data_IF_456111168615
#
_entry.id   IF_456111168615
#
_cell.length_a   1.000
_cell.length_b   1.000
_cell.length_c   1.000
_cell.angle_alpha   90.00
_cell.angle_beta   90.00
_cell.angle_gamma   90.00
#
_symmetry.space_group_name_H-M   'P 1'
#
loop_
_entity.id
_entity.type
_entity.pdbx_description
1 polymer ?
#
# COMPACT_ATOMS: atom_id res chain seq x y z
N UNK A 1 -14.16 -16.90 -8.98
CA UNK A 1 -13.17 -18.28 -9.29
C UNK A 1 -14.24 -19.73 -9.28
N UNK A 2 -15.34 -19.64 -9.46
CA UNK A 2 -16.36 -21.02 -9.52
C UNK A 2 -16.54 -20.52 -10.91
N UNK A 3 -17.07 -19.28 -11.30
CA UNK A 3 -16.88 -18.95 -13.03
C UNK A 3 -15.96 -18.90 -13.92
N UNK A 4 -14.75 -18.98 -13.42
CA UNK A 4 -13.56 -19.28 -14.35
C UNK A 4 -13.46 -20.46 -14.33
N UNK A 5 -13.10 -21.12 -13.60
CA UNK A 5 -12.86 -22.57 -13.61
C UNK A 5 -14.36 -23.34 -14.30
N UNK A 6 -15.27 -22.91 -14.54
CA UNK A 6 -16.52 -23.25 -15.11
C UNK A 6 -16.37 -23.25 -16.73
N UNK A 7 -16.23 -21.69 -17.09
CA UNK A 7 -15.80 -21.51 -18.09
C UNK A 7 -14.59 -21.80 -18.55
N UNK A 8 -13.27 -22.31 -17.70
CA UNK A 8 -12.21 -23.48 -18.50
C UNK A 8 -12.71 -24.33 -18.62
N UNK A 9 -13.28 -25.27 -17.67
CA UNK A 9 -14.22 -26.34 -17.81
C UNK A 9 -14.96 -26.32 -19.07
N UNK A 10 -15.72 -25.40 -19.18
CA UNK A 10 -16.49 -26.01 -20.55
C UNK A 10 -15.85 -25.02 -22.23
N UNK A 11 -14.45 -24.66 -21.76
CA UNK A 11 -14.23 -24.25 -23.40
C UNK A 11 -13.88 -22.87 -24.22
N UNK A 12 -15.08 -21.66 -23.02
CA UNK A 12 -15.47 -20.53 -23.27
C UNK A 12 -14.16 -19.79 -23.32
N UNK A 13 -13.43 -20.25 -22.09
CA UNK A 13 -11.37 -19.55 -21.84
C UNK A 13 -10.86 -20.38 -21.96
N UNK A 14 -9.67 -20.07 -23.54
CA UNK A 14 -8.51 -21.39 -23.68
C UNK A 14 -7.20 -20.77 -22.89
N UNK A 15 -6.84 -22.02 -21.67
CA UNK A 15 -5.78 -21.50 -20.99
C UNK A 15 -4.62 -22.10 -22.24
N UNK A 16 -4.43 -21.51 -23.42
CA UNK A 16 -3.46 -21.84 -24.20
C UNK A 16 -1.90 -20.57 -23.79
N UNK A 17 -0.74 -21.24 -23.81
CA UNK A 17 0.47 -20.44 -24.64
C UNK A 17 0.64 -20.43 -25.63
N UNK A 18 0.53 -18.92 -26.66
CA UNK A 18 0.74 -18.59 -28.01
C UNK A 18 0.45 -17.43 -28.19
N UNK A 19 0.80 -17.35 -29.32
CA UNK A 19 0.79 -16.26 -30.31
C UNK A 19 -0.64 -15.17 -30.04
N UNK A 20 -1.60 -15.93 -29.57
CA UNK A 20 -3.09 -15.31 -29.60
C UNK A 20 -3.61 -14.14 -28.51
N UNK A 21 -2.37 -14.18 -27.15
CA UNK A 21 -2.08 -13.27 -26.30
C UNK A 21 -1.81 -12.07 -26.43
N UNK A 22 -1.45 -11.51 -28.20
CA UNK A 22 -1.08 -10.31 -28.44
C UNK A 22 -1.79 -8.88 -28.20
N UNK A 23 -3.21 -9.47 -27.81
CA UNK A 23 -3.41 -8.52 -27.04
C UNK A 23 -3.39 -8.58 -25.32
N UNK A 24 -2.07 -7.76 -25.05
CA UNK A 24 -1.30 -7.73 -23.79
C UNK A 24 -2.13 -6.95 -22.78
N UNK A 25 -2.53 -7.49 -22.01
CA UNK A 25 -3.04 -6.68 -20.59
C UNK A 25 -3.00 -5.09 -20.90
N UNK A 26 -3.74 -4.33 -20.93
CA UNK A 26 -3.69 -2.59 -21.63
C UNK A 26 -2.65 -2.37 -20.42
N UNK A 27 -1.58 -1.77 -20.50
CA UNK A 27 -0.36 -1.55 -19.53
C UNK A 27 -1.48 -0.04 -18.74
N UNK A 28 -1.86 0.06 -18.36
CA UNK A 28 -2.20 0.96 -17.30
C UNK A 28 -2.39 1.27 -15.91
N UNK A 29 -1.26 1.36 -15.55
CA UNK A 29 -0.62 0.97 -13.71
C UNK A 29 0.89 0.84 -13.54
N UNK A 30 1.73 0.82 -14.45
CA UNK A 30 3.46 0.50 -14.58
C UNK A 30 3.79 1.44 -13.97
N UNK A 31 3.60 2.96 -13.96
CA UNK A 31 4.30 3.53 -13.85
C UNK A 31 3.62 4.36 -12.23
N UNK A 32 2.24 4.21 -12.45
CA UNK A 32 1.95 5.00 -10.62
C UNK A 32 2.30 3.76 -9.73
N UNK A 33 1.90 2.80 -9.56
CA UNK A 33 1.99 2.07 -8.23
C UNK A 33 3.93 1.74 -7.98
N UNK A 34 4.60 1.27 -9.22
CA UNK A 34 5.85 1.66 -8.86
C UNK A 34 6.39 2.88 -8.48
N UNK A 35 6.08 4.05 -9.10
CA UNK A 35 6.55 5.34 -9.06
C UNK A 35 6.32 5.58 -6.79
N UNK A 36 5.18 4.92 -6.79
CA UNK A 36 4.82 5.53 -5.49
C UNK A 36 5.12 4.28 -4.78
N UNK A 37 5.84 3.41 -4.77
CA UNK A 37 6.13 2.38 -3.87
C UNK A 37 8.03 2.66 -4.03
N UNK A 38 8.73 3.00 -5.30
CA UNK A 38 9.72 3.82 -5.68
C UNK A 38 9.89 5.31 -4.40
N UNK A 39 9.02 6.20 -4.56
CA UNK A 39 9.40 7.35 -3.86
C UNK A 39 9.20 6.87 -2.29
N UNK A 40 8.61 5.99 -1.83
CA UNK A 40 8.14 5.79 -0.47
C UNK A 40 9.56 4.90 0.12
N UNK A 41 10.48 4.11 -0.67
CA UNK A 41 11.06 3.78 -0.60
C UNK A 41 12.67 4.62 -0.26
N UNK A 42 12.94 5.35 -1.13
CA UNK A 42 13.20 6.48 -1.28
C UNK A 42 13.12 7.67 -0.04
N UNK A 43 12.08 7.52 0.69
CA UNK A 43 11.93 8.56 1.39
C UNK A 43 12.49 8.06 2.39
N UNK A 44 11.93 6.64 2.83
CA UNK A 44 12.67 5.76 4.27
C UNK A 44 14.30 5.62 3.95
N UNK A 45 15.21 5.88 3.00
CA UNK A 45 16.84 5.29 2.63
C UNK A 45 16.83 6.94 2.74
N UNK A 46 16.32 7.80 2.69
CA UNK A 46 16.51 9.71 2.61
C UNK A 46 16.25 10.24 4.01
N UNK A 47 15.79 9.74 4.60
CA UNK A 47 14.98 10.44 5.58
C UNK A 47 15.72 11.42 6.38
N UNK A 48 16.71 11.00 7.34
CA UNK A 48 17.74 12.47 7.76
C UNK A 48 17.86 13.24 6.78
N UNK A 49 18.37 12.91 5.42
CA UNK A 49 18.31 14.21 4.53
C UNK A 49 17.17 14.77 4.35
N UNK A 50 16.20 14.84 4.32
CA UNK A 50 14.66 15.29 4.22
C UNK A 50 14.52 16.14 5.39
N UNK A 51 14.85 15.50 6.88
CA UNK A 51 14.74 16.33 7.92
C UNK A 51 15.93 17.61 8.02
N UNK A 52 16.95 17.15 7.54
CA UNK A 52 18.48 18.30 7.56
C UNK A 52 17.88 18.98 6.68
N UNK A 53 17.32 19.38 5.27
CA UNK A 53 17.13 19.93 4.55
C UNK A 53 15.79 20.96 4.95
N UNK A 54 14.52 20.59 5.23
CA UNK A 54 13.39 21.03 6.05
C UNK A 54 13.83 21.80 7.60
N UNK A 55 14.87 21.27 7.83
CA UNK A 55 15.82 22.34 9.43
C UNK A 55 16.64 23.57 9.09
N UNK A 56 17.35 23.22 7.62
CA UNK A 56 17.91 24.16 6.98
C UNK A 56 16.96 25.15 6.47
N UNK A 57 15.47 24.90 5.81
CA UNK A 57 14.74 25.84 5.24
C UNK A 57 13.95 26.42 6.38
N UNK A 58 13.97 25.95 7.18
CA UNK A 58 13.22 26.53 8.82
C UNK A 58 14.05 27.47 9.26
N UNK A 59 15.40 27.32 9.21
CA UNK A 59 16.53 28.22 9.29
C UNK A 59 16.66 29.46 8.42
N UNK A 60 17.03 29.22 7.29
CA UNK A 60 17.81 29.95 6.81
C UNK A 60 17.01 30.65 5.52
N UNK A 61 15.77 29.95 5.20
CA UNK A 61 14.63 30.16 3.94
C UNK A 61 14.26 31.67 4.39
N UNK A 62 14.18 32.55 3.12
CA UNK A 62 13.76 33.70 2.49
C UNK A 62 12.28 33.97 2.88
N UNK A 63 11.57 33.37 2.37
CA UNK A 63 10.56 33.83 2.73
C UNK A 63 9.46 33.08 4.02
N UNK A 64 8.65 33.98 4.87
CA UNK A 64 8.25 33.36 5.65
C UNK A 64 6.84 32.20 6.04
N UNK A 65 6.19 31.91 4.85
CA UNK A 65 5.42 31.34 4.00
C UNK A 65 6.26 29.64 3.76
N UNK A 66 7.45 29.50 3.24
CA UNK A 66 8.07 28.69 3.09
C UNK A 66 8.77 27.71 4.34
N UNK A 67 9.45 28.65 5.42
CA UNK A 67 9.87 28.70 6.83
C UNK A 67 8.70 27.94 7.65
N UNK A 68 7.44 28.42 7.35
CA UNK A 68 5.94 28.01 8.05
C UNK A 68 5.52 26.81 7.54
N UNK A 69 5.92 26.19 6.37
CA UNK A 69 5.56 24.80 5.59
C UNK A 69 6.60 24.15 6.09
N UNK A 70 7.94 24.17 6.08
CA UNK A 70 9.13 23.18 6.26
C UNK A 70 9.25 23.15 8.07
N UNK A 71 8.42 23.68 8.37
CA UNK A 71 8.01 23.22 9.97
C UNK A 71 7.44 22.44 10.04
N UNK A 72 6.17 22.98 9.55
CA UNK A 72 4.74 22.14 9.35
C UNK A 72 5.21 20.48 8.94
N UNK A 73 5.34 20.67 8.58
CA UNK A 73 6.50 19.11 7.44
C UNK A 73 7.28 18.34 8.68
N UNK A 74 8.49 19.62 9.10
CA UNK A 74 9.13 18.55 10.14
C UNK A 74 8.22 18.26 11.13
N UNK A 75 7.80 18.96 11.62
CA UNK A 75 6.69 18.59 12.96
C UNK A 75 5.67 17.61 12.83
N UNK A 76 5.86 17.07 11.71
CA UNK A 76 4.72 15.93 10.79
C UNK A 76 5.50 14.52 10.54
N UNK A 77 6.99 15.08 10.12
CA UNK A 77 7.52 13.91 9.77
C UNK A 77 8.31 12.84 10.98
N UNK A 78 8.57 13.82 11.84
CA UNK A 78 9.44 13.47 13.61
C UNK A 78 7.84 12.59 14.61
N UNK A 79 7.10 12.10 13.90
CA UNK A 79 5.72 11.61 14.94
C UNK A 79 5.76 9.79 14.16
N UNK A 80 5.55 9.20 15.52
CA UNK A 80 5.33 8.17 15.24
C UNK A 80 4.21 7.64 14.44
N UNK A 81 3.05 8.31 14.46
CA UNK A 81 2.30 8.39 13.40
C UNK A 81 2.49 8.36 11.86
N UNK A 82 3.63 9.21 11.28
CA UNK A 82 4.43 9.18 10.27
C UNK A 82 5.18 7.78 10.08
N UNK A 83 5.60 7.49 10.94
CA UNK A 83 6.84 6.55 11.01
C UNK A 83 5.85 5.67 10.70
N UNK A 84 4.75 4.94 11.24
CA UNK A 84 4.15 4.02 11.47
C UNK A 84 3.46 3.69 10.21
N UNK A 85 2.84 4.72 10.01
CA UNK A 85 1.81 5.02 8.48
C UNK A 85 2.81 4.87 6.81
N UNK A 86 4.07 5.31 7.18
CA UNK A 86 5.02 5.32 6.06
C UNK A 86 5.72 3.66 6.57
N UNK A 87 5.84 3.25 7.30
CA UNK A 87 6.05 1.36 7.11
C UNK A 87 5.16 0.74 6.93
N UNK A 88 3.86 0.90 6.86
CA UNK A 88 2.43 0.27 7.05
C UNK A 88 2.12 -0.10 5.18
N UNK A 89 2.10 1.61 4.71
CA UNK A 89 2.00 1.69 3.12
C UNK A 89 3.36 1.13 2.44
N UNK A 90 4.51 0.80 3.26
CA UNK A 90 5.93 0.18 2.58
C UNK A 90 5.87 -1.01 2.18
N UNK A 91 4.70 -2.13 3.50
CA UNK A 91 4.66 -3.25 3.46
C UNK A 91 3.07 -3.70 2.18
N UNK A 92 2.39 -3.39 2.65
CA UNK A 92 1.35 -2.79 1.43
C UNK A 92 1.56 -2.51 -0.09
N UNK A 93 2.68 -1.87 -0.40
CA UNK A 93 3.02 -1.21 -1.85
C UNK A 93 3.94 -2.26 -2.03
N UNK A 94 4.72 -2.67 -1.53
CA UNK A 94 5.63 -3.85 -1.60
C UNK A 94 4.78 -4.79 -2.63
N UNK A 95 3.81 -6.07 -1.55
CA UNK A 95 3.13 -6.96 -2.35
C UNK A 95 2.32 -6.69 -3.62
N UNK A 96 1.66 -5.17 -3.75
CA UNK A 96 1.08 -5.10 -4.65
C UNK A 96 2.00 -4.34 -6.10
N UNK A 97 2.59 -3.90 -5.57
CA UNK A 97 3.94 -3.60 -6.85
C UNK A 97 4.57 -5.05 -7.74
N UNK A 98 5.01 -6.06 -6.30
CA UNK A 98 5.25 -7.48 -7.14
C UNK A 98 4.32 -8.02 -7.83
N UNK A 99 2.92 -8.16 -7.35
CA UNK A 99 1.82 -8.68 -7.88
C UNK A 99 1.54 -8.37 -9.61
N UNK A 100 1.82 -6.39 -9.55
CA UNK A 100 1.47 -5.85 -10.53
C UNK A 100 3.03 -6.03 -11.53
N UNK A 101 4.00 -5.86 -11.33
CA UNK A 101 5.14 -6.61 -11.83
C UNK A 101 4.79 -7.87 -12.79
N UNK A 102 4.78 -8.49 -11.88
CA UNK A 102 4.32 -10.23 -12.08
C UNK A 102 3.27 -10.53 -13.52
N UNK A 103 2.09 -9.90 -13.39
CA UNK A 103 1.16 -9.62 -14.19
C UNK A 103 1.58 -9.29 -15.43
N UNK A 104 2.43 -7.81 -15.64
CA UNK A 104 2.58 -7.56 -16.76
C UNK A 104 3.52 -8.12 -17.29
N UNK A 105 4.30 -9.26 -16.80
CA UNK A 105 5.18 -10.09 -17.86
C UNK A 105 4.39 -10.87 -18.94
N UNK A 106 4.78 -10.36 -20.15
CA UNK A 106 4.63 -10.96 -21.23
C UNK A 106 3.88 -12.19 -21.74
N UNK A 107 4.39 -13.16 -21.00
CA UNK A 107 4.33 -15.15 -20.94
C UNK A 107 2.90 -14.95 -20.11
N UNK A 108 2.45 -14.25 -19.26
CA UNK A 108 1.25 -14.62 -18.28
C UNK A 108 0.06 -14.89 -18.61
N UNK A 109 -0.23 -15.84 -18.66
CA UNK A 109 -1.44 -16.72 -18.58
C UNK A 109 -2.73 -16.05 -17.77
N UNK A 110 -3.67 -16.56 -18.00
CA UNK A 110 -4.91 -16.30 -17.15
C UNK A 110 -4.82 -17.10 -15.51
N UNK A 111 -4.44 -18.41 -15.75
CA UNK A 111 -4.31 -19.76 -14.81
C UNK A 111 -3.07 -18.98 -14.02
N UNK A 112 -2.40 -18.75 -14.47
CA UNK A 112 -0.81 -17.98 -13.38
C UNK A 112 -1.47 -16.77 -12.73
N UNK A 113 -1.62 -15.31 -13.81
CA UNK A 113 -1.91 -14.27 -12.91
C UNK A 113 -3.06 -14.95 -11.82
N UNK A 114 -4.22 -15.43 -11.95
CA UNK A 114 -4.99 -15.54 -10.83
C UNK A 114 -4.43 -16.38 -9.57
N UNK A 115 -3.71 -17.51 -9.90
CA UNK A 115 -2.67 -17.65 -8.65
C UNK A 115 -1.86 -16.67 -8.05
N UNK A 116 -1.49 -15.85 -8.73
CA UNK A 116 -0.63 -14.42 -8.33
C UNK A 116 -1.05 -13.69 -7.15
N UNK A 117 -2.63 -13.15 -7.79
CA UNK A 117 -4.05 -12.66 -7.14
C UNK A 117 -3.96 -13.17 -5.89
N UNK A 118 -3.92 -14.41 -5.43
CA UNK A 118 -4.26 -15.18 -4.81
C UNK A 118 -3.26 -15.25 -3.52
N UNK A 119 -1.92 -15.61 -3.56
CA UNK A 119 -1.22 -15.34 -3.23
C UNK A 119 -0.75 -14.07 -2.46
N UNK A 120 -0.79 -13.14 -3.78
CA UNK A 120 -0.65 -11.72 -2.71
C UNK A 120 -2.11 -11.39 -1.92
N UNK A 121 -2.96 -11.81 -1.80
CA UNK A 121 -4.23 -11.67 -1.09
C UNK A 121 -3.97 -12.49 0.16
N UNK A 122 -3.33 -13.62 -0.06
CA UNK A 122 -3.26 -14.30 1.13
C UNK A 122 -1.54 -13.40 2.18
N UNK A 123 -0.52 -12.91 1.28
CA UNK A 123 0.64 -12.07 2.15
C UNK A 123 -0.29 -11.02 3.02
N UNK A 124 -0.98 -10.22 2.09
CA UNK A 124 -1.86 -9.41 2.53
C UNK A 124 -2.25 -9.87 3.98
N UNK A 125 -3.47 -10.77 3.79
CA UNK A 125 -4.32 -11.07 5.21
C UNK A 125 -3.03 -11.46 6.25
N UNK A 126 -1.97 -12.30 5.67
CA UNK A 126 -0.79 -12.52 6.84
C UNK A 126 -0.19 -11.33 7.69
N UNK A 127 -0.13 -10.42 6.55
CA UNK A 127 0.41 -8.94 7.07
C UNK A 127 -0.36 -8.73 8.47
N UNK A 128 -2.09 -8.44 8.13
CA UNK A 128 -3.23 -8.42 8.68
C UNK A 128 -3.47 -8.76 9.94
N UNK A 129 -3.45 -9.99 10.10
CA UNK A 129 -3.62 -10.98 10.98
C UNK A 129 -2.38 -11.22 11.76
N UNK A 130 -1.39 -11.27 11.61
CA UNK A 130 0.05 -11.89 12.29
C UNK A 130 1.25 -10.87 12.04
N UNK A 131 1.17 -10.05 10.58
CA UNK A 131 2.33 -9.30 10.97
C UNK A 131 2.07 -7.71 11.90
N UNK A 132 1.50 -7.73 12.93
CA UNK A 132 1.49 -6.46 14.04
C UNK A 132 3.45 -6.32 14.71
N UNK A 133 3.52 -7.92 15.04
CA UNK A 133 4.65 -7.67 16.15
C UNK A 133 6.36 -7.61 15.00
N UNK A 134 5.91 -8.04 13.99
CA UNK A 134 7.29 -7.64 12.75
C UNK A 134 6.90 -5.86 12.00
N UNK A 135 6.03 -5.38 12.28
CA UNK A 135 5.66 -4.00 11.79
C UNK A 135 5.89 -3.14 12.76
N UNK A 136 5.46 -3.36 13.73
CA UNK A 136 5.93 -2.68 15.06
C UNK A 136 7.17 -2.82 15.76
N UNK A 137 8.14 -3.73 15.41
CA UNK A 137 9.37 -3.91 15.38
C UNK A 137 9.99 -2.76 14.53
N UNK A 138 9.83 -2.98 13.26
CA UNK A 138 10.41 -2.33 12.04
C UNK A 138 10.04 -0.70 12.74
N UNK A 139 9.00 -0.50 12.58
CA UNK A 139 8.35 1.24 12.88
C UNK A 139 9.44 1.51 14.32
N UNK A 140 9.23 0.40 15.51
CA UNK A 140 10.62 1.25 16.89
C UNK A 140 11.75 1.13 16.49
N UNK A 141 12.22 0.48 15.20
CA UNK A 141 13.61 0.63 14.71
C UNK A 141 13.89 1.64 14.29
N UNK A 142 13.12 2.13 13.22
CA UNK A 142 13.47 3.04 12.05
C UNK A 142 12.64 4.79 13.55
N UNK A 143 12.39 4.69 14.35
CA UNK A 143 12.03 5.54 15.21
C UNK A 143 12.91 5.57 15.92
N UNK A 144 13.80 4.53 16.54
CA UNK A 144 15.19 4.56 17.64
C UNK A 144 16.12 5.46 16.66
N UNK A 145 16.70 5.11 14.89
CA UNK A 145 17.35 5.81 14.27
C UNK A 145 17.31 6.71 14.08
N UNK A 146 15.99 7.30 14.22
CA UNK A 146 15.74 8.64 13.86
C UNK A 146 15.00 10.18 15.21
N UNK A 147 15.65 9.47 16.54
CA UNK A 147 15.38 10.37 17.88
C UNK A 147 14.07 9.96 17.76
N UNK A 148 13.03 9.69 16.87
CA UNK A 148 11.21 9.86 16.98
C UNK A 148 10.69 8.95 18.11
N UNK A 149 9.90 9.87 18.85
CA UNK A 149 9.12 9.26 20.00
C UNK A 149 8.38 8.43 20.36
N UNK A 150 8.79 7.29 20.32
CA UNK A 150 8.08 6.19 20.79
C UNK A 150 6.56 6.25 21.83
N UNK A 151 5.61 6.36 21.55
CA UNK A 151 4.34 6.10 22.48
C UNK A 151 3.95 4.95 23.70
N UNK A 152 3.85 5.06 24.19
CA UNK A 152 3.89 3.86 25.40
C UNK A 152 2.10 3.49 25.17
N UNK A 153 2.39 2.13 24.94
CA UNK A 153 1.22 1.60 24.19
C UNK A 153 -0.15 1.02 24.82
N UNK A 154 -0.11 1.32 26.29
CA UNK A 154 -0.99 1.04 27.34
C UNK A 154 -1.35 2.57 27.56
N UNK A 155 -1.10 3.63 27.17
CA UNK A 155 -1.52 4.95 27.00
C UNK A 155 -2.52 5.48 26.69
N UNK A 156 -3.47 5.83 27.20
CA UNK A 156 -4.73 6.45 26.83
C UNK A 156 -4.39 7.46 25.33
N UNK A 157 -4.85 7.36 24.31
CA UNK A 157 -4.54 8.15 22.98
C UNK A 157 -5.60 9.34 23.05
N UNK A 158 -5.41 10.52 23.31
CA UNK A 158 -6.13 11.60 23.22
C UNK A 158 -6.11 12.02 21.43
N UNK A 159 -7.22 11.46 20.96
CA UNK A 159 -8.10 11.88 19.86
C UNK A 159 -8.25 13.36 19.47
N UNK A 160 -7.30 14.15 18.51
CA UNK A 160 -7.71 15.87 18.50
C UNK A 160 -8.89 16.09 17.77
N UNK A 161 -10.18 15.12 17.40
CA UNK A 161 -11.25 15.61 16.34
C UNK A 161 -12.36 14.97 16.76
N UNK A 162 -12.27 14.51 17.84
CA UNK A 162 -14.16 14.34 18.90
C UNK A 162 -14.07 14.88 19.94
N UNK A 163 -14.80 15.26 20.09
CA UNK A 163 -15.67 16.20 21.23
C UNK A 163 -15.09 15.37 22.34
N UNK A 164 -14.87 15.63 23.55
CA UNK A 164 -14.12 14.96 24.89
C UNK A 164 -15.08 14.08 25.38
N UNK A 165 -16.51 14.93 25.25
CA UNK A 165 -17.50 14.43 26.17
C UNK A 165 -18.18 13.37 25.72
N UNK A 166 -17.82 12.41 24.41
CA UNK A 166 -18.33 11.25 24.03
C UNK A 166 -16.96 9.86 23.40
N UNK A 167 -15.86 10.62 23.08
CA UNK A 167 -15.29 9.80 22.47
C UNK A 167 -14.47 8.61 23.72
N UNK A 168 -14.86 7.58 23.10
CA UNK A 168 -14.05 5.79 23.88
C UNK A 168 -12.65 6.66 24.35
N UNK A 169 -12.45 5.64 25.30
CA UNK A 169 -11.10 5.99 25.45
C UNK A 169 -10.50 4.79 24.87
N UNK A 170 -9.48 4.67 24.15
CA UNK A 170 -8.46 3.94 23.15
C UNK A 170 -7.56 4.31 23.78
N UNK A 171 -6.92 2.77 23.84
CA UNK A 171 -4.98 2.80 24.41
C UNK A 171 -4.29 3.35 22.70
N UNK A 172 -3.64 3.48 22.62
CA UNK A 172 -2.25 3.89 21.66
C UNK A 172 -2.38 2.33 20.69
N UNK A 173 -2.41 1.03 21.65
CA UNK A 173 -2.10 -0.23 20.92
C UNK A 173 -3.23 -0.46 20.26
N UNK A 174 -4.15 -0.38 20.61
CA UNK A 174 -6.02 -0.68 19.94
C UNK A 174 -6.02 0.53 18.87
N UNK A 175 -5.46 1.58 18.74
CA UNK A 175 -5.52 2.72 17.77
C UNK A 175 -4.35 2.34 16.67
N UNK A 176 -3.61 1.42 16.93
CA UNK A 176 -2.79 1.20 15.90
C UNK A 176 -2.60 0.00 15.38
N UNK A 177 -2.94 -0.89 16.20
CA UNK A 177 -3.40 -2.48 15.70
C UNK A 177 -4.74 -2.36 15.31
N UNK A 178 -5.85 -1.74 15.84
CA UNK A 178 -7.35 -2.19 15.64
C UNK A 178 -7.66 -1.40 14.65
N UNK A 179 -7.77 -0.46 15.05
CA UNK A 179 -8.43 1.23 14.05
C UNK A 179 -7.19 1.65 12.58
N UNK A 180 -5.73 1.27 12.67
CA UNK A 180 -4.92 1.53 11.48
C UNK A 180 -4.63 0.00 10.94
N UNK A 181 -3.86 -0.74 11.49
CA UNK A 181 -3.74 -2.02 10.75
C UNK A 181 -4.85 -2.57 10.09
N UNK A 182 -5.99 -3.38 11.20
CA UNK A 182 -6.93 -3.48 11.00
C UNK A 182 -7.88 -3.15 9.80
N UNK A 183 -8.12 -1.87 10.03
CA UNK A 183 -9.45 -1.33 9.22
C UNK A 183 -8.82 -0.83 7.81
N UNK A 184 -7.55 -0.56 8.04
CA UNK A 184 -6.91 -0.36 6.55
C UNK A 184 -6.90 -1.45 5.68
N UNK A 185 -8.18 -1.64 4.71
CA UNK A 185 -8.03 -2.51 4.18
C UNK A 185 -7.72 -2.69 2.86
N UNK A 186 -6.51 -2.14 2.03
CA UNK A 186 -5.30 -2.37 1.33
C UNK A 186 -6.58 -2.76 -0.07
N UNK A 187 -6.78 -3.85 0.32
CA UNK A 187 -7.31 -4.43 -0.97
C UNK A 187 -8.79 -4.45 -0.67
N UNK A 188 -9.83 -4.25 -0.14
CA UNK A 188 -10.71 -3.69 -0.64
C UNK A 188 -10.95 -2.19 -0.95
N UNK A 189 -9.88 -1.16 -1.28
CA UNK A 189 -10.23 -0.01 -2.06
C UNK A 189 -9.05 -0.01 -3.33
N UNK A 190 -8.00 -1.19 -3.57
CA UNK A 190 -7.89 -1.67 -4.46
C UNK A 190 -8.41 -2.18 -5.29
N UNK A 191 -8.97 -3.41 -4.85
CA UNK A 191 -10.23 -4.11 -5.24
C UNK A 191 -11.59 -3.37 -5.52
N UNK A 192 -12.02 -2.30 -5.42
CA UNK A 192 -12.74 -1.26 -5.46
C UNK A 192 -12.71 -0.28 -6.25
N UNK A 193 -11.22 -0.26 -6.70
CA UNK A 193 -10.58 0.08 -7.96
C UNK A 193 -11.87 -0.42 -8.84
N UNK A 194 -12.94 -0.40 -9.07
CA UNK A 194 -14.04 -1.51 -9.82
C UNK A 194 -13.01 -1.48 -11.70
N UNK A 195 -11.79 -1.16 -12.06
CA UNK A 195 -10.75 -1.08 -12.92
C UNK A 195 -10.36 -2.14 -13.10
N UNK A 196 -9.95 -2.72 -11.87
CA UNK A 196 -8.75 -4.01 -11.90
C UNK A 196 -9.63 -5.31 -12.13
N UNK A 197 -10.98 -5.31 -11.52
CA UNK A 197 -11.58 -7.01 -11.31
C UNK A 197 -12.24 -6.76 -12.86
N UNK A 198 -12.82 -5.17 -13.63
CA UNK A 198 -13.84 -5.31 -14.57
C UNK A 198 -12.62 -5.36 -15.76
N UNK A 199 -11.03 -5.24 -15.32
CA UNK A 199 -10.15 -5.39 -16.35
C UNK A 199 -9.80 -6.53 -16.46
N UNK A 200 -9.26 -7.53 -15.43
CA UNK A 200 -9.33 -8.95 -15.80
C UNK A 200 -10.63 -9.95 -16.40
N UNK A 201 -12.22 -9.15 -15.93
CA UNK A 201 -13.29 -9.76 -16.54
C UNK A 201 -13.16 -9.16 -18.21
N UNK A 202 -12.96 -8.03 -18.56
CA UNK A 202 -13.17 -7.27 -19.90
C UNK A 202 -12.32 -7.88 -20.76
N UNK A 203 -11.12 -7.85 -20.10
CA UNK A 203 -10.17 -8.59 -21.60
C UNK A 203 -10.39 -9.69 -21.08
N UNK A 204 -10.81 -10.74 -20.81
CA UNK A 204 -10.86 -12.34 -20.66
C UNK A 204 -11.91 -12.26 -21.76
N UNK A 205 -13.54 -11.19 -21.95
CA UNK A 205 -14.46 -11.29 -22.58
C UNK A 205 -14.20 -11.17 -24.11
N UNK A 206 -13.22 -10.27 -24.57
CA UNK A 206 -13.27 -10.16 -25.43
C UNK A 206 -12.19 -10.87 -26.62
N UNK A 207 -12.58 -12.10 -27.05
CA UNK A 207 -12.18 -12.69 -27.99
C UNK A 207 -13.51 -12.41 -28.99
N UNK A 208 -12.74 -11.53 -30.13
CA UNK A 208 -13.21 -11.00 -31.28
C UNK A 208 -13.55 -12.17 -32.24
N UNK A 209 -14.06 -13.42 -32.13
CA UNK A 209 -14.20 -13.89 -33.63
C UNK A 209 -15.57 -14.41 -33.85
N UNK A 210 -16.05 -12.91 -34.41
CA UNK A 210 -17.55 -13.66 -35.54
C UNK A 210 -17.45 -12.18 -36.04
N UNK A 211 -16.62 -12.20 -37.65
CA UNK A 211 -17.12 -11.95 -38.60
C UNK A 211 -16.02 -12.36 -39.61
#
# INVERSE_FOLDING_TARGET
>A
MAEVKKALGNGEIFSGRGLNQESGLKKAGDTRWGSHYGTLMSLIVHFSTVLDVLEYVVEDGSHSEQKAEAAGLLDSLETFDFAFTLHLLKSILGVTNELFQILQRKNQDIVNAMIQVKISKKRLQLMRDNGWDDLLNEVMMFCNCHDIIIPDMNEVRVLKDRSRRKAPIVTNLHYYKDERLLNFDPLYQIIEDQKFTNFIINNAIHCPTLL
#
